data_IF_450949587821
#
_entry.id   IF_450949587821
#
_cell.length_a   1.000
_cell.length_b   1.000
_cell.length_c   1.000
_cell.angle_alpha   90.00
_cell.angle_beta   90.00
_cell.angle_gamma   90.00
#
_symmetry.space_group_name_H-M   'P 1'
#
loop_
_entity.id
_entity.type
_entity.pdbx_description
1 polymer ?
#
# COMPACT_ATOMS: atom_id res chain seq x y z
N UNK A 1 24.75 -25.48 -14.35
CA UNK A 1 23.61 -24.79 -14.52
C UNK A 1 23.50 -24.01 -13.67
N UNK A 2 23.27 -22.62 -13.04
CA UNK A 2 22.77 -22.01 -12.15
C UNK A 2 21.59 -22.64 -11.81
N UNK A 3 20.78 -22.97 -10.61
CA UNK A 3 19.41 -23.37 -10.35
C UNK A 3 18.52 -22.49 -11.03
N UNK A 4 17.10 -23.01 -10.85
CA UNK A 4 16.21 -22.15 -11.15
C UNK A 4 15.66 -21.11 -9.85
N UNK A 5 15.30 -19.91 -10.23
CA UNK A 5 14.75 -18.95 -8.94
C UNK A 5 14.09 -18.45 -9.26
N UNK A 6 12.84 -17.71 -8.12
CA UNK A 6 11.89 -17.30 -7.90
C UNK A 6 12.47 -15.77 -8.79
N UNK A 7 11.67 -15.12 -8.96
CA UNK A 7 11.75 -13.53 -8.79
C UNK A 7 12.12 -13.14 -8.00
N UNK A 8 11.72 -13.07 -6.64
CA UNK A 8 12.13 -13.00 -5.05
C UNK A 8 13.66 -13.30 -5.12
N UNK A 9 14.28 -14.56 -5.37
CA UNK A 9 15.06 -15.08 -5.21
C UNK A 9 16.31 -14.27 -6.05
N UNK A 10 16.01 -13.81 -7.71
CA UNK A 10 16.68 -13.37 -8.15
C UNK A 10 17.69 -11.63 -7.92
N UNK A 11 16.28 -11.31 -7.39
CA UNK A 11 16.65 -9.48 -7.16
C UNK A 11 17.55 -9.80 -5.80
N UNK A 12 17.30 -10.48 -4.96
CA UNK A 12 18.39 -11.07 -3.68
C UNK A 12 19.95 -11.19 -3.95
N UNK A 13 19.68 -12.41 -4.81
CA UNK A 13 20.90 -12.99 -5.17
C UNK A 13 21.93 -11.98 -5.97
N UNK A 14 21.02 -11.00 -7.19
CA UNK A 14 21.75 -9.90 -7.56
C UNK A 14 22.48 -8.71 -6.59
N UNK A 15 21.51 -8.24 -5.41
CA UNK A 15 22.02 -7.52 -5.01
C UNK A 15 23.18 -8.00 -3.28
N UNK A 16 23.07 -9.26 -3.16
CA UNK A 16 24.05 -9.78 -2.37
C UNK A 16 25.39 -10.37 -3.55
N UNK A 17 25.29 -9.90 -4.77
CA UNK A 17 26.55 -10.06 -5.69
C UNK A 17 27.15 -11.51 -5.68
N UNK A 18 25.58 -12.47 -5.64
CA UNK A 18 25.82 -13.67 -5.89
C UNK A 18 25.07 -14.17 -7.10
N UNK A 19 25.69 -15.64 -7.45
CA UNK A 19 24.76 -16.06 -8.86
C UNK A 19 23.71 -16.88 -8.33
N UNK A 20 23.56 -17.57 -7.74
CA UNK A 20 22.29 -18.26 -7.21
C UNK A 20 22.28 -18.09 -5.30
N UNK A 21 20.93 -17.74 -4.76
CA UNK A 21 20.62 -17.87 -3.68
C UNK A 21 19.56 -19.12 -3.18
N UNK A 22 19.10 -19.27 -2.05
CA UNK A 22 18.41 -20.76 -1.55
C UNK A 22 17.15 -19.80 -0.80
N UNK A 23 15.91 -20.28 -0.48
CA UNK A 23 15.22 -20.07 1.02
C UNK A 23 15.77 -20.52 1.76
N UNK A 24 15.70 -19.83 2.75
CA UNK A 24 16.81 -20.04 4.65
C UNK A 24 17.95 -19.82 4.46
N UNK A 25 18.90 -19.23 3.46
CA UNK A 25 20.01 -18.92 3.36
C UNK A 25 19.61 -17.01 3.63
N UNK A 26 21.00 -16.96 4.62
CA UNK A 26 21.16 -15.59 5.09
C UNK A 26 22.07 -14.85 4.06
N UNK A 27 21.89 -13.75 3.76
CA UNK A 27 22.32 -12.97 2.24
C UNK A 27 22.41 -11.36 3.31
N UNK A 28 23.69 -10.93 3.23
CA UNK A 28 23.84 -9.18 3.13
C UNK A 28 23.33 -8.65 1.32
N UNK A 29 22.99 -7.67 1.37
CA UNK A 29 22.86 -6.96 0.03
C UNK A 29 22.73 -5.57 -0.01
N UNK A 30 22.98 -4.99 -0.64
CA UNK A 30 23.17 -3.45 -0.88
C UNK A 30 21.67 -2.86 -1.23
N UNK A 31 21.48 -1.96 -0.43
CA UNK A 31 20.10 -1.27 -0.92
C UNK A 31 20.12 -0.31 -1.92
N UNK A 32 18.86 -0.48 -2.64
CA UNK A 32 18.58 0.36 -3.64
C UNK A 32 18.05 1.52 -3.12
N UNK A 33 17.24 1.28 -1.58
CA UNK A 33 16.49 2.84 -1.45
C UNK A 33 16.27 2.83 0.37
N UNK A 34 16.20 3.52 0.90
CA UNK A 34 15.82 3.10 2.05
C UNK A 34 14.75 4.32 2.32
N UNK A 35 13.42 3.55 3.30
CA UNK A 35 12.16 4.80 3.35
C UNK A 35 11.85 4.95 4.82
N UNK A 36 11.64 6.15 5.44
CA UNK A 36 11.25 6.64 6.72
C UNK A 36 10.02 7.75 6.22
N UNK A 37 9.20 7.63 7.56
CA UNK A 37 8.31 8.74 7.71
C UNK A 37 8.04 9.44 9.18
N UNK A 38 7.16 10.36 9.21
CA UNK A 38 7.47 11.45 10.22
C UNK A 38 7.32 10.49 11.74
N UNK A 39 6.57 9.35 11.82
CA UNK A 39 6.41 8.56 12.88
C UNK A 39 7.92 7.41 12.96
N UNK A 40 8.42 7.35 11.85
CA UNK A 40 9.54 6.31 12.56
C UNK A 40 10.16 6.85 12.03
N UNK A 41 11.07 8.19 11.12
CA UNK A 41 12.01 8.48 10.79
C UNK A 41 13.13 9.16 12.44
N UNK A 42 12.39 9.61 13.35
CA UNK A 42 13.40 10.22 14.59
C UNK A 42 13.87 9.02 15.21
N UNK A 43 13.37 7.57 15.32
CA UNK A 43 14.28 6.21 15.40
C UNK A 43 14.95 6.28 14.67
N UNK A 44 14.89 5.96 13.41
CA UNK A 44 15.80 6.01 12.52
C UNK A 44 17.33 6.64 12.66
N UNK A 45 16.99 8.15 12.82
CA UNK A 45 17.36 9.18 12.73
C UNK A 45 18.56 8.93 13.74
N UNK A 46 18.15 8.39 15.15
CA UNK A 46 18.66 8.45 16.15
C UNK A 46 19.91 6.89 15.90
N UNK A 47 19.15 6.38 15.51
CA UNK A 47 20.15 5.13 15.21
C UNK A 47 21.59 5.75 14.37
N UNK A 48 21.15 6.51 13.53
CA UNK A 48 22.49 7.23 12.49
C UNK A 48 23.58 7.64 12.95
N UNK A 49 22.63 8.86 13.75
CA UNK A 49 23.45 9.21 14.80
C UNK A 49 24.57 8.66 15.48
N UNK A 50 23.85 7.60 16.67
CA UNK A 50 24.68 6.56 17.08
C UNK A 50 25.79 6.02 16.39
N UNK A 51 25.52 5.58 15.26
CA UNK A 51 26.44 4.89 14.41
C UNK A 51 27.69 5.73 14.27
N UNK A 52 27.23 7.49 13.96
CA UNK A 52 28.31 8.23 13.61
C UNK A 52 28.80 8.35 11.94
N UNK A 53 28.93 7.14 11.23
CA UNK A 53 28.84 6.89 9.95
C UNK A 53 28.14 8.24 9.23
N UNK A 54 27.28 9.01 9.61
CA UNK A 54 26.06 9.88 8.31
C UNK A 54 26.01 9.17 7.84
N UNK A 55 25.00 9.15 6.76
CA UNK A 55 24.37 8.33 5.55
C UNK A 55 25.09 7.81 4.37
N UNK A 56 25.06 6.66 3.88
CA UNK A 56 25.45 6.26 3.19
C UNK A 56 25.55 6.72 1.56
N UNK A 57 24.29 7.13 0.78
CA UNK A 57 24.27 7.86 -0.30
C UNK A 57 22.95 8.70 0.41
N UNK A 58 23.17 9.98 -0.15
CA UNK A 58 21.57 11.16 0.17
C UNK A 58 20.81 10.82 -0.50
N UNK A 59 20.63 10.31 -2.17
CA UNK A 59 19.89 10.32 -3.20
C UNK A 59 19.08 9.12 -2.96
N UNK A 60 19.53 8.00 -2.01
CA UNK A 60 18.88 6.59 -1.81
C UNK A 60 18.08 6.67 -0.67
N UNK A 61 17.66 7.83 0.01
CA UNK A 61 17.52 8.34 1.32
C UNK A 61 15.94 8.51 1.16
N UNK A 62 14.74 8.13 1.83
CA UNK A 62 13.20 8.90 0.96
C UNK A 62 12.90 9.00 2.82
N UNK A 63 12.38 10.08 2.84
CA UNK A 63 12.15 10.98 3.87
C UNK A 63 10.57 11.62 3.17
N UNK A 64 9.29 10.80 4.37
CA UNK A 64 8.05 11.30 3.82
C UNK A 64 7.04 11.56 5.25
N UNK A 65 6.47 12.85 5.48
CA UNK A 65 6.03 13.15 6.81
C UNK A 65 4.80 12.88 6.35
N UNK A 66 3.77 12.26 6.25
CA UNK A 66 2.62 12.01 5.48
C UNK A 66 1.49 11.51 7.07
N UNK A 67 1.85 10.59 8.14
CA UNK A 67 0.72 10.28 8.84
C UNK A 67 0.47 11.35 9.47
N UNK A 68 0.61 12.10 10.43
CA UNK A 68 0.32 13.36 11.49
C UNK A 68 0.79 14.50 10.68
N UNK A 69 0.45 14.41 9.04
CA UNK A 69 0.79 15.36 8.35
C UNK A 69 -0.88 16.17 7.36
N UNK A 70 -1.27 17.54 7.85
CA UNK A 70 -0.56 18.70 8.54
C UNK A 70 -0.53 18.30 9.80
N UNK A 71 0.07 18.38 10.46
CA UNK A 71 0.85 18.25 11.98
C UNK A 71 -0.41 17.91 12.99
N UNK A 72 -1.02 17.42 13.49
CA UNK A 72 -2.10 17.46 14.52
C UNK A 72 -2.25 17.65 16.12
N UNK A 73 -0.78 18.02 16.57
CA UNK A 73 -0.29 18.52 17.49
C UNK A 73 1.00 18.59 18.15
N UNK A 74 1.70 19.65 19.13
CA UNK A 74 3.13 20.01 19.26
C UNK A 74 3.74 18.49 19.01
N UNK A 75 3.32 17.25 19.77
CA UNK A 75 4.66 16.00 19.64
C UNK A 75 4.82 16.05 17.99
N UNK A 76 3.31 15.64 17.36
CA UNK A 76 3.82 15.60 15.97
C UNK A 76 4.39 16.37 14.91
N UNK A 77 4.57 17.90 15.20
CA UNK A 77 4.94 18.75 14.91
C UNK A 77 6.56 19.04 14.98
N UNK A 78 7.09 17.90 16.13
CA UNK A 78 8.41 17.77 16.48
C UNK A 78 8.97 16.39 16.15
N UNK A 79 8.39 15.54 16.04
CA UNK A 79 8.46 14.67 14.48
C UNK A 79 8.99 14.97 13.51
N UNK A 80 8.18 15.90 12.78
CA UNK A 80 7.98 16.21 11.22
C UNK A 80 9.29 17.11 11.59
N UNK A 81 9.86 18.08 12.56
CA UNK A 81 10.98 19.40 12.37
C UNK A 81 12.08 18.17 12.93
N UNK A 82 12.23 17.35 13.61
CA UNK A 82 13.60 16.24 13.75
C UNK A 82 13.87 15.71 11.87
N UNK A 83 12.78 15.29 11.23
CA UNK A 83 12.90 15.28 9.83
C UNK A 83 13.17 15.84 8.94
N UNK A 84 12.78 16.94 8.76
CA UNK A 84 12.86 17.98 8.59
C UNK A 84 14.44 18.40 8.63
N UNK A 85 15.20 18.66 9.91
CA UNK A 85 16.31 19.04 10.57
C UNK A 85 17.55 18.00 10.19
N UNK A 86 17.29 16.53 9.58
CA UNK A 86 17.85 15.36 9.38
C UNK A 86 18.18 15.78 7.92
N UNK A 87 17.33 15.94 7.53
CA UNK A 87 16.96 16.16 5.91
C UNK A 87 17.65 17.34 5.41
N UNK A 88 17.40 18.66 6.00
CA UNK A 88 18.52 19.59 5.95
C UNK A 88 20.16 19.15 6.29
N UNK A 89 19.81 19.02 7.30
CA UNK A 89 21.73 18.35 8.00
C UNK A 89 22.28 17.37 6.58
N UNK A 90 21.57 16.28 6.38
CA UNK A 90 22.38 15.50 5.35
C UNK A 90 22.07 16.26 3.92
N UNK A 91 21.39 16.89 3.63
CA UNK A 91 21.22 17.26 2.32
C UNK A 91 20.13 16.04 1.47
N UNK A 92 19.52 15.21 2.17
CA UNK A 92 18.61 14.71 1.61
C UNK A 92 17.63 15.05 0.68
N UNK A 93 17.63 14.10 -0.97
CA UNK A 93 17.50 14.59 -2.09
C UNK A 93 15.94 14.38 -2.35
N UNK A 94 15.15 13.57 -1.86
CA UNK A 94 14.09 12.84 -1.65
C UNK A 94 13.47 12.70 -0.30
N UNK A 95 13.63 14.13 0.21
CA UNK A 95 12.82 14.96 1.39
C UNK A 95 11.38 15.40 0.42
N UNK A 96 10.22 15.56 1.43
CA UNK A 96 9.28 16.12 0.83
C UNK A 96 8.25 16.53 1.80
N UNK A 97 8.35 17.62 1.75
CA UNK A 97 7.62 18.37 2.70
C UNK A 97 6.32 18.57 2.40
N UNK A 98 5.47 18.95 3.53
CA UNK A 98 3.45 19.15 3.81
C UNK A 98 3.91 20.11 2.59
N UNK A 99 3.14 20.21 1.51
CA UNK A 99 2.73 20.59 0.58
C UNK A 99 3.52 20.11 -0.67
N UNK A 100 4.19 19.59 -0.60
CA UNK A 100 4.83 18.51 -2.19
C UNK A 100 4.73 17.44 -1.75
N UNK A 101 4.26 16.60 -0.83
CA UNK A 101 3.83 15.33 -0.14
C UNK A 101 3.03 14.73 -0.42
N UNK A 102 2.67 13.44 -0.64
CA UNK A 102 2.00 12.75 -0.42
C UNK A 102 1.72 11.68 0.27
N UNK A 103 1.16 10.32 0.48
CA UNK A 103 1.35 8.81 1.07
C UNK A 103 2.24 8.44 0.28
N UNK A 104 3.57 8.09 1.18
CA UNK A 104 4.40 7.38 0.52
C UNK A 104 4.32 6.30 -0.35
N UNK A 105 3.21 5.43 0.00
CA UNK A 105 3.43 4.03 -0.98
C UNK A 105 2.60 4.42 -2.21
N UNK A 106 1.88 5.49 -2.63
CA UNK A 106 1.90 6.05 -3.51
C UNK A 106 2.42 7.58 -4.37
N UNK A 107 3.37 8.19 -3.33
CA UNK A 107 4.51 9.00 -3.53
C UNK A 107 5.51 8.67 -4.21
N UNK A 108 6.45 7.48 -4.07
CA UNK A 108 7.43 7.20 -4.65
C UNK A 108 7.31 6.53 -6.12
N UNK A 109 6.30 5.60 -6.18
CA UNK A 109 6.07 5.48 -7.76
C UNK A 109 5.94 6.19 -8.84
N UNK A 110 4.87 7.16 -7.85
CA UNK A 110 4.48 8.54 -8.81
C UNK A 110 5.40 9.29 -9.44
N UNK A 111 6.87 9.52 -8.28
CA UNK A 111 7.44 10.35 -8.88
C UNK A 111 8.91 9.47 -9.53
N UNK A 112 8.44 8.32 -9.74
CA UNK A 112 9.85 7.54 -10.24
C UNK A 112 11.13 7.36 -9.48
N UNK A 113 11.02 7.34 -8.16
CA UNK A 113 12.23 7.30 -7.27
C UNK A 113 11.93 5.33 -6.97
N UNK A 114 11.12 5.23 -6.60
CA UNK A 114 11.56 3.69 -6.43
C UNK A 114 10.93 3.22 -8.46
N UNK A 115 12.13 2.49 -8.90
CA UNK A 115 11.64 1.55 -10.09
C UNK A 115 12.10 -0.10 -10.29
N UNK A 116 11.16 -0.57 -11.37
CA UNK A 116 11.95 -2.12 -11.15
C UNK A 116 13.10 -2.55 -11.15
N UNK A 117 13.03 -3.73 -9.94
CA UNK A 117 14.03 -4.48 -9.86
C UNK A 117 14.85 -4.21 -8.60
N UNK A 118 14.46 -2.63 -7.96
CA UNK A 118 15.12 -2.28 -6.88
C UNK A 118 14.89 -3.25 -5.88
N UNK A 119 16.03 -3.41 -4.88
CA UNK A 119 15.84 -3.64 -3.52
C UNK A 119 15.28 -2.62 -2.33
N UNK A 120 14.66 -2.58 -1.74
CA UNK A 120 14.29 -1.40 -0.65
C UNK A 120 13.58 -1.83 0.83
N UNK A 121 14.01 -1.32 1.69
CA UNK A 121 13.82 -1.57 3.27
C UNK A 121 12.66 0.49 3.40
N UNK A 122 12.11 -0.75 4.07
CA UNK A 122 11.12 1.01 4.47
C UNK A 122 11.03 0.86 6.09
N UNK A 123 10.83 2.13 7.07
CA UNK A 123 10.41 1.78 8.70
C UNK A 123 8.98 1.90 8.34
N UNK A 124 7.81 1.28 7.50
CA UNK A 124 6.91 1.03 7.65
C UNK A 124 6.15 0.17 6.78
N UNK A 125 5.54 -0.96 6.96
CA UNK A 125 4.94 -1.91 7.31
C UNK A 125 4.48 -2.73 5.81
N UNK A 126 3.93 -1.75 4.85
CA UNK A 126 3.34 -1.23 3.89
C UNK A 126 4.36 -0.91 2.47
N UNK A 127 5.81 -1.02 3.08
CA UNK A 127 6.76 -0.61 1.89
C UNK A 127 6.82 -1.67 1.19
N UNK A 128 6.27 -3.54 1.29
CA UNK A 128 5.83 -4.50 0.09
C UNK A 128 5.07 -3.59 -1.36
N UNK A 129 4.41 -2.38 -1.08
CA UNK A 129 3.63 -2.16 -2.31
C UNK A 129 4.19 -1.66 -3.14
N UNK A 130 5.82 -1.61 -3.37
CA UNK A 130 6.46 -1.43 -4.61
C UNK A 130 6.78 -2.82 -5.30
N UNK A 131 6.39 -3.98 -4.68
CA UNK A 131 6.66 -4.99 -5.15
C UNK A 131 5.42 -4.84 -6.64
N UNK A 132 4.31 -4.36 -6.67
CA UNK A 132 3.43 -4.19 -7.63
C UNK A 132 3.97 -3.14 -9.27
N UNK A 133 5.30 -2.88 -9.04
CA UNK A 133 6.17 -2.32 -10.25
C UNK A 133 7.14 -3.37 -10.29
N UNK A 134 7.48 -4.06 -9.43
CA UNK A 134 8.30 -5.33 -9.44
C UNK A 134 9.58 -5.16 -8.79
N UNK A 135 9.54 -3.91 -7.82
CA UNK A 135 10.37 -4.17 -6.43
C UNK A 135 10.76 -4.92 -5.52
N UNK A 136 11.35 -5.84 -5.34
CA UNK A 136 11.75 -6.45 -3.46
C UNK A 136 12.11 -5.08 -2.74
N UNK A 137 10.45 -5.27 -2.06
CA UNK A 137 10.31 -3.88 -1.25
C UNK A 137 9.57 -4.54 0.10
N UNK A 138 10.27 -4.71 1.15
CA UNK A 138 9.64 -4.84 2.52
C UNK A 138 9.63 -3.79 3.99
N UNK A 139 8.87 -3.98 4.93
CA UNK A 139 9.05 -3.45 6.01
C UNK A 139 9.94 -4.09 6.81
N UNK A 140 10.61 -3.29 7.79
CA UNK A 140 11.77 -3.41 8.88
C UNK A 140 11.11 -2.29 9.97
N UNK A 141 12.13 -2.77 10.88
CA UNK A 141 12.18 -1.84 12.43
C UNK A 141 13.14 -0.59 11.67
N UNK A 142 12.42 0.28 12.70
CA UNK A 142 12.72 1.85 12.51
C UNK A 142 14.49 2.02 12.65
N UNK A 143 14.76 1.22 13.81
CA UNK A 143 16.52 1.19 13.92
C UNK A 143 16.86 0.35 13.19
N UNK A 144 16.44 -0.72 12.14
CA UNK A 144 17.05 -1.58 10.91
C UNK A 144 17.28 -0.64 10.16
N UNK A 145 15.99 0.39 9.85
CA UNK A 145 15.97 1.71 8.74
C UNK A 145 17.23 2.44 8.83
N UNK A 146 17.48 2.72 10.56
CA UNK A 146 18.51 3.67 10.56
C UNK A 146 19.31 3.21 10.23
N UNK A 147 20.22 1.40 10.38
CA UNK A 147 21.37 0.96 10.17
C UNK A 147 21.21 1.00 8.49
N UNK A 148 20.10 0.69 7.97
CA UNK A 148 20.24 0.74 6.07
C UNK A 148 20.43 2.32 5.55
N UNK A 149 20.50 3.21 6.23
CA UNK A 149 20.35 4.83 6.28
C UNK A 149 21.71 5.25 6.41
N UNK A 150 22.57 4.21 7.47
CA UNK A 150 23.99 4.94 7.70
C UNK A 150 24.77 3.92 6.82
N UNK A 151 24.30 2.85 6.05
CA UNK A 151 25.36 2.04 5.84
C UNK A 151 25.10 1.46 4.55
N UNK A 152 23.85 1.64 4.01
CA UNK A 152 23.30 1.21 2.56
C UNK A 152 23.52 -0.44 2.39
N UNK A 153 22.96 -0.88 3.70
CA UNK A 153 23.05 -2.09 3.42
C UNK A 153 22.31 -3.07 4.85
N UNK A 154 21.62 -4.22 4.12
CA UNK A 154 20.86 -5.11 5.19
C UNK A 154 20.70 -6.66 4.78
N UNK A 155 20.65 -7.44 5.86
CA UNK A 155 20.60 -8.51 6.10
C UNK A 155 19.44 -9.20 5.93
N UNK A 156 18.89 -10.27 4.89
CA UNK A 156 17.82 -10.88 4.33
C UNK A 156 17.93 -12.27 4.75
N UNK A 157 17.26 -13.20 4.93
CA UNK A 157 16.94 -14.08 4.97
C UNK A 157 16.27 -14.58 3.82
N UNK A 158 16.73 -15.05 2.93
CA UNK A 158 16.01 -15.71 1.53
C UNK A 158 14.36 -15.74 1.60
N UNK A 159 13.66 -15.10 1.37
CA UNK A 159 11.93 -15.59 1.65
C UNK A 159 11.74 -17.18 0.99
N UNK A 160 10.88 -18.21 1.00
CA UNK A 160 10.24 -19.28 0.59
C UNK A 160 9.03 -18.51 -0.63
N UNK A 161 8.69 -18.57 -1.71
CA UNK A 161 8.13 -18.01 -2.44
C UNK A 161 6.48 -18.93 -2.30
N UNK A 162 5.28 -17.75 -2.33
CA UNK A 162 4.27 -18.59 -3.16
C UNK A 162 4.23 -17.94 -4.20
N UNK A 163 3.62 -18.45 -5.22
CA UNK A 163 2.99 -18.32 -6.56
C UNK A 163 1.42 -18.38 -6.85
N UNK A 164 0.81 -17.07 -6.97
CA UNK A 164 -0.98 -16.94 -7.13
C UNK A 164 -1.05 -16.76 -8.76
N UNK A 165 -1.50 -17.74 -9.19
CA UNK A 165 -2.00 -17.62 -10.39
C UNK A 165 -3.74 -17.35 -10.57
N UNK A 166 -3.83 -16.38 -11.30
CA UNK A 166 -5.12 -15.76 -11.43
C UNK A 166 -5.86 -15.19 -12.68
N UNK A 167 -6.67 -16.59 -12.84
CA UNK A 167 -7.49 -16.31 -14.72
C UNK A 167 -8.93 -16.17 -14.66
N UNK A 168 -8.80 -15.56 -15.72
CA UNK A 168 -10.18 -15.44 -16.04
C UNK A 168 -10.56 -13.95 -15.90
N UNK A 169 -12.10 -13.31 -16.58
CA UNK A 169 -12.56 -12.44 -15.92
C UNK A 169 -13.00 -11.69 -14.62
N UNK A 170 -12.43 -10.97 -14.40
CA UNK A 170 -13.13 -10.61 -12.65
C UNK A 170 -14.56 -10.34 -13.04
N UNK A 171 -15.56 -10.66 -12.36
CA UNK A 171 -17.08 -10.17 -12.11
C UNK A 171 -17.50 -8.53 -12.10
N UNK A 172 -18.55 -7.88 -12.77
CA UNK A 172 -18.84 -6.62 -12.64
C UNK A 172 -18.59 -6.26 -11.15
N UNK A 173 -18.36 -4.81 -10.74
CA UNK A 173 -18.18 -4.16 -9.95
C UNK A 173 -17.07 -5.19 -8.94
N UNK A 174 -16.51 -5.86 -9.46
CA UNK A 174 -15.12 -6.69 -8.21
C UNK A 174 -13.92 -5.87 -9.00
N UNK A 175 -12.60 -5.67 -7.80
CA UNK A 175 -11.47 -4.99 -7.96
C UNK A 175 -10.20 -5.66 -7.47
N UNK A 176 -9.53 -5.06 -7.67
CA UNK A 176 -7.98 -5.52 -7.10
C UNK A 176 -8.43 -5.44 -5.70
N UNK A 177 -8.96 -4.91 -5.03
CA UNK A 177 -9.34 -4.73 -3.71
C UNK A 177 -9.96 -6.36 -3.35
N UNK A 178 -10.82 -6.81 -4.26
CA UNK A 178 -11.16 -7.82 -4.16
C UNK A 178 -10.78 -8.94 -4.17
N UNK A 179 -9.65 -8.72 -5.31
CA UNK A 179 -8.77 -10.28 -5.37
C UNK A 179 -8.23 -10.43 -4.07
N UNK A 180 -7.00 -9.28 -3.22
CA UNK A 180 -6.41 -8.92 -2.00
C UNK A 180 -7.12 -9.75 -1.02
N UNK A 181 -8.26 -9.27 -0.53
CA UNK A 181 -9.42 -9.68 0.28
C UNK A 181 -9.96 -10.84 0.24
N UNK A 182 -9.89 -11.25 -1.19
CA UNK A 182 -10.17 -13.01 -1.21
C UNK A 182 -9.24 -13.94 -1.13
N UNK A 183 -7.90 -13.18 -1.55
CA UNK A 183 -6.63 -14.25 -1.09
C UNK A 183 -6.29 -14.34 0.17
N UNK A 184 -6.38 -12.98 1.09
CA UNK A 184 -6.04 -12.97 2.69
C UNK A 184 -7.03 -13.71 3.10
N UNK A 185 -8.82 -13.78 2.94
CA UNK A 185 -9.47 -14.85 3.51
C UNK A 185 -9.48 -16.32 3.10
N UNK A 186 -8.77 -16.65 2.11
CA UNK A 186 -8.26 -17.95 1.41
C UNK A 186 -7.35 -18.52 2.94
N UNK A 187 -6.36 -17.72 2.89
CA UNK A 187 -5.14 -18.04 3.34
C UNK A 187 -5.18 -17.65 4.81
N UNK A 188 -5.78 -16.29 5.37
CA UNK A 188 -5.72 -16.19 6.69
C UNK A 188 -4.72 -15.14 6.79
N UNK A 189 -4.57 -14.53 7.99
CA UNK A 189 -3.22 -13.46 7.93
C UNK A 189 -2.07 -13.74 8.00
N UNK A 190 -1.72 -15.03 8.19
CA UNK A 190 -0.39 -15.99 8.55
C UNK A 190 -0.13 -17.00 7.50
N UNK A 191 -1.17 -17.16 6.49
CA UNK A 191 -0.64 -17.87 5.64
C UNK A 191 -0.02 -17.62 4.71
N UNK A 192 0.67 -16.56 4.46
CA UNK A 192 2.19 -16.26 3.63
C UNK A 192 3.10 -15.50 4.54
N UNK A 193 3.04 -16.28 5.93
CA UNK A 193 4.02 -15.46 6.88
C UNK A 193 5.82 -15.90 6.12
N UNK A 194 6.54 -14.70 6.78
CA UNK A 194 7.65 -14.51 5.78
C UNK A 194 8.20 -15.06 4.73
N UNK A 195 6.82 -15.03 3.37
CA UNK A 195 7.31 -15.83 2.20
C UNK A 195 7.33 -14.85 1.40
N UNK A 196 8.07 -14.75 0.22
CA UNK A 196 7.63 -13.86 -1.10
C UNK A 196 5.95 -14.39 -1.84
N UNK A 197 5.16 -13.46 -2.18
CA UNK A 197 4.16 -13.82 -3.04
C UNK A 197 3.94 -13.17 -3.91
N UNK A 198 4.20 -14.15 -5.33
CA UNK A 198 4.34 -13.91 -6.89
C UNK A 198 3.10 -13.82 -7.44
N UNK A 199 2.92 -12.50 -8.30
CA UNK A 199 1.07 -12.76 -8.92
C UNK A 199 1.69 -12.99 -10.31
N UNK A 200 0.65 -13.63 -10.99
CA UNK A 200 0.61 -14.62 -11.99
C UNK A 200 -0.94 -14.23 -12.97
N UNK A 201 -1.03 -14.58 -14.37
CA UNK A 201 -2.39 -15.23 -14.55
C UNK A 201 -3.14 -13.74 -15.55
N UNK A 202 -4.12 -14.49 -16.48
CA UNK A 202 -4.59 -13.53 -17.05
C UNK A 202 -5.25 -12.45 -16.71
N UNK A 203 -5.94 -12.77 -15.36
CA UNK A 203 -6.47 -11.31 -14.42
C UNK A 203 -5.40 -10.36 -14.12
N UNK A 204 -4.40 -10.97 -14.15
CA UNK A 204 -3.26 -10.05 -13.19
C UNK A 204 -2.53 -8.93 -14.02
N UNK A 205 -2.29 -9.61 -15.30
CA UNK A 205 -1.88 -9.05 -16.78
C UNK A 205 -2.63 -8.21 -17.42
N UNK A 206 -4.37 -8.24 -17.18
CA UNK A 206 -5.11 -7.35 -17.39
C UNK A 206 -5.57 -6.08 -16.71
N UNK A 207 -5.56 -6.17 -15.22
CA UNK A 207 -4.97 -4.99 -14.06
C UNK A 207 -4.58 -3.92 -14.74
N UNK A 208 -4.65 -3.21 -14.34
CA UNK A 208 -3.63 -1.51 -14.12
C UNK A 208 -2.64 -1.88 -13.28
N UNK A 209 -1.65 -0.85 -13.51
CA UNK A 209 -0.50 -0.83 -12.18
C UNK A 209 -0.95 -0.66 -10.88
N UNK A 210 -1.67 0.29 -11.39
CA UNK A 210 -2.52 1.15 -9.52
C UNK A 210 -2.98 -0.03 -8.66
N UNK A 211 -3.85 -1.38 -9.77
CA UNK A 211 -4.56 -2.44 -9.25
C UNK A 211 -3.29 -3.17 -8.77
N UNK A 212 -2.44 -3.19 -9.31
CA UNK A 212 -1.11 -4.47 -9.09
C UNK A 212 -0.89 -3.69 -7.47
N UNK A 213 -0.43 -2.18 -7.21
CA UNK A 213 0.26 -1.57 -6.44
C UNK A 213 -0.75 -1.99 -4.95
N UNK A 214 -1.93 -1.87 -5.48
CA UNK A 214 -3.30 -2.53 -4.24
C UNK A 214 -2.95 -3.38 -3.82
N UNK A 215 -2.76 -4.97 -4.60
CA UNK A 215 -2.35 -6.14 -4.39
C UNK A 215 -1.26 -6.05 -3.41
N UNK A 216 -0.13 -5.85 -4.06
CA UNK A 216 1.23 -5.71 -3.55
C UNK A 216 0.99 -5.00 -2.43
N UNK A 217 0.42 -3.61 -1.74
CA UNK A 217 -0.34 -3.17 -0.68
C UNK A 217 -0.27 -4.26 0.33
N UNK A 218 -1.27 -5.04 0.15
CA UNK A 218 -1.65 -5.96 1.14
C UNK A 218 -1.10 -6.75 1.39
N UNK A 219 0.18 -7.56 0.63
CA UNK A 219 0.72 -8.90 0.81
C UNK A 219 1.05 -8.89 2.09
N UNK A 220 1.34 -7.87 2.87
CA UNK A 220 1.74 -7.82 4.84
C UNK A 220 0.51 -8.52 5.12
N UNK A 221 -0.90 -7.83 4.99
CA UNK A 221 -1.23 -8.56 5.27
C UNK A 221 -2.00 -10.19 6.15
N UNK A 222 -1.18 -10.55 4.99
CA UNK A 222 -1.03 -11.94 4.76
C UNK A 222 0.13 -12.67 5.48
N UNK A 223 1.00 -11.69 5.87
CA UNK A 223 1.80 -12.17 6.54
C UNK A 223 3.60 -11.84 6.02
N UNK A 224 3.02 -11.89 4.23
CA UNK A 224 3.98 -11.53 3.23
C UNK A 224 5.02 -10.43 3.64
N UNK A 225 6.79 -10.98 3.13
CA UNK A 225 7.28 -10.18 2.93
C UNK A 225 7.51 -9.47 2.11
N UNK A 226 7.02 -9.85 0.89
CA UNK A 226 7.12 -9.25 -0.50
C UNK A 226 5.61 -9.43 -0.92
N UNK A 227 5.03 -8.38 -1.77
CA UNK A 227 4.64 -8.79 -2.84
C UNK A 227 4.53 -8.53 -4.27
N UNK A 228 5.01 -9.34 -5.61
CA UNK A 228 6.03 -9.11 -6.33
C UNK A 228 4.97 -9.82 -7.65
N UNK A 229 4.83 -8.08 -8.69
CA UNK A 229 4.42 -8.94 -10.04
C UNK A 229 5.75 -8.16 -11.07
N UNK A 230 5.45 -9.28 -12.26
CA UNK A 230 6.53 -9.11 -13.56
C UNK A 230 6.22 -7.78 -14.32
N UNK A 231 7.45 -7.51 -14.61
CA UNK A 231 7.28 -6.14 -15.12
C UNK A 231 6.67 -6.27 -17.08
N UNK A 232 5.40 -6.19 -17.28
CA UNK A 232 5.23 -6.77 -18.25
C UNK A 232 5.14 -4.93 -19.21
N UNK A 233 4.69 -4.87 -20.33
CA UNK A 233 4.55 -3.65 -21.44
C UNK A 233 3.45 -2.10 -20.53
N UNK A 234 2.40 -2.74 -19.63
CA UNK A 234 1.84 -1.97 -18.87
C UNK A 234 2.86 -0.89 -18.21
N UNK A 235 3.51 -1.74 -17.43
CA UNK A 235 4.53 -1.21 -15.92
C UNK A 235 5.48 -0.96 -16.63
N UNK A 236 6.45 -1.04 -18.22
CA UNK A 236 7.06 -0.40 -18.50
C UNK A 236 6.74 1.18 -19.06
N UNK A 237 5.39 1.12 -19.63
CA UNK A 237 4.80 2.33 -20.28
C UNK A 237 4.30 3.66 -18.60
N UNK A 238 4.16 2.64 -17.42
CA UNK A 238 3.79 3.78 -16.07
C UNK A 238 5.20 4.04 -15.84
N UNK A 239 6.24 3.36 -15.81
CA UNK A 239 7.46 3.19 -14.88
C UNK A 239 8.32 4.35 -15.70
N UNK A 240 8.66 4.19 -17.46
CA UNK A 240 9.10 4.99 -18.30
C UNK A 240 9.17 6.40 -18.37
N UNK A 241 7.77 6.94 -18.13
CA UNK A 241 7.02 8.33 -18.17
C UNK A 241 8.19 8.85 -16.84
N UNK A 242 8.30 8.30 -15.87
CA UNK A 242 8.34 8.54 -13.89
C UNK A 242 9.80 8.42 -14.00
N UNK A 243 10.30 7.39 -14.18
CA UNK A 243 11.83 6.72 -13.55
C UNK A 243 12.97 7.86 -14.18
N UNK A 244 14.05 8.25 -12.86
CA UNK A 244 14.62 9.08 -12.55
C UNK A 244 16.13 8.42 -12.86
N UNK A 245 16.23 7.05 -12.83
CA UNK A 245 16.88 5.54 -12.39
C UNK A 245 16.77 4.76 -13.58
N UNK A 246 18.30 3.77 -14.32
CA UNK A 246 18.07 2.30 -14.65
C UNK A 246 16.95 1.57 -14.08
N UNK A 247 16.09 1.15 -15.30
CA UNK A 247 15.27 -0.18 -14.64
C UNK A 247 15.58 -1.80 -14.47
N UNK A 248 15.90 -2.88 -14.14
CA UNK A 248 16.09 -4.22 -13.82
C UNK A 248 15.00 -4.30 -13.78
N UNK A 249 14.78 -5.37 -15.00
CA UNK A 249 13.71 -6.37 -14.93
C UNK A 249 14.23 -8.18 -14.30
N UNK A 250 13.27 -8.90 -13.37
CA UNK A 250 13.29 -9.78 -13.13
C UNK A 250 11.96 -10.79 -13.90
N UNK A 251 11.98 -11.54 -14.11
CA UNK A 251 11.25 -12.61 -14.13
C UNK A 251 11.49 -13.70 -13.69
N UNK A 252 10.43 -15.03 -12.83
CA UNK A 252 11.00 -15.99 -12.33
C UNK A 252 11.57 -16.65 -13.50
N UNK A 253 12.31 -18.31 -13.33
CA UNK A 253 12.64 -19.29 -14.40
C UNK A 253 11.18 -19.48 -14.64
N UNK A 254 11.01 -20.52 -15.57
CA UNK A 254 10.07 -21.45 -16.41
C UNK A 254 9.81 -22.43 -15.75
N UNK A 255 10.76 -23.23 -14.59
CA UNK A 255 11.22 -24.24 -13.76
C UNK A 255 11.51 -24.37 -12.08
N UNK A 256 11.34 -22.81 -11.87
CA UNK A 256 11.59 -22.15 -10.77
C UNK A 256 10.46 -22.88 -9.30
N UNK A 257 11.15 -22.84 -8.57
CA UNK A 257 10.33 -24.12 -7.37
C UNK A 257 9.67 -22.94 -6.71
N UNK A 258 8.36 -23.33 -6.46
CA UNK A 258 7.56 -22.05 -5.54
C UNK A 258 7.39 -23.38 -4.17
N UNK A 259 7.43 -22.51 -2.87
CA UNK A 259 6.62 -23.30 -1.56
C UNK A 259 5.16 -24.20 -2.27
N UNK A 260 4.46 -23.29 -2.58
CA UNK A 260 3.02 -23.18 -3.31
C UNK A 260 2.73 -23.03 -4.74
N UNK A 261 1.77 -23.04 -5.30
CA UNK A 261 1.15 -22.51 -6.70
C UNK A 261 -0.01 -22.68 -6.09
N UNK A 262 -0.72 -21.71 -5.94
CA UNK A 262 -2.22 -21.33 -5.78
C UNK A 262 -3.03 -20.52 -7.27
N UNK A 263 -3.53 -21.56 -7.56
CA UNK A 263 -5.07 -21.02 -8.63
C UNK A 263 -6.05 -20.96 -7.79
N UNK A 264 -6.45 -19.75 -8.59
CA UNK A 264 -7.87 -18.79 -8.54
C UNK A 264 -8.40 -18.50 -9.85
N UNK A 265 -9.86 -18.83 -9.94
CA UNK A 265 -10.70 -18.42 -10.91
C UNK A 265 -10.97 -17.33 -10.71
N UNK A 266 -10.96 -16.03 -11.69
CA UNK A 266 -11.42 -14.81 -11.20
C UNK A 266 -12.99 -14.85 -11.43
N UNK A 267 -13.57 -15.55 -12.27
CA UNK A 267 -14.76 -15.65 -11.85
C UNK A 267 -15.75 -15.98 -10.56
N UNK A 268 -14.86 -16.53 -9.20
CA UNK A 268 -15.07 -16.65 -7.94
C UNK A 268 -15.28 -15.41 -7.11
N UNK A 269 -14.52 -14.58 -7.69
CA UNK A 269 -14.09 -13.35 -6.92
C UNK A 269 -15.31 -12.57 -6.83
N UNK A 270 -16.05 -12.20 -6.22
CA UNK A 270 -17.20 -11.07 -5.94
C UNK A 270 -16.49 -10.01 -4.80
N UNK A 271 -17.35 -8.85 -5.15
CA UNK A 271 -17.50 -7.78 -4.67
C UNK A 271 -17.65 -7.66 -2.89
N UNK A 272 -16.72 -7.81 -2.15
CA UNK A 272 -16.39 -8.13 -0.94
C UNK A 272 -15.94 -7.39 0.39
N UNK A 273 -16.34 -7.67 1.68
CA UNK A 273 -16.10 -6.69 2.43
C UNK A 273 -15.40 -7.79 3.63
N UNK A 274 -14.01 -7.24 4.27
CA UNK A 274 -13.59 -7.39 5.42
C UNK A 274 -13.84 -7.34 6.42
N UNK A 275 -14.53 -7.83 7.35
CA UNK A 275 -15.25 -7.61 8.68
C UNK A 275 -14.54 -7.50 9.92
N UNK A 276 -14.72 -6.98 10.84
CA UNK A 276 -13.86 -6.94 12.22
C UNK A 276 -13.41 -8.07 12.42
N UNK A 277 -11.94 -8.16 13.33
CA UNK A 277 -11.13 -7.57 13.57
C UNK A 277 -9.71 -8.02 12.23
N UNK A 278 -10.00 -8.66 11.86
CA UNK A 278 -9.39 -9.34 10.91
C UNK A 278 -9.36 -9.14 9.37
N UNK A 279 -8.52 -8.66 8.24
CA UNK A 279 -8.43 -8.81 7.10
C UNK A 279 -8.70 -10.25 6.82
N UNK A 280 -8.52 -11.25 7.07
CA UNK A 280 -8.97 -12.73 6.80
C UNK A 280 -10.41 -12.69 6.62
N UNK A 281 -11.26 -12.23 7.97
CA UNK A 281 -12.75 -12.14 8.45
C UNK A 281 -13.98 -11.75 7.14
N UNK A 282 -13.59 -11.87 5.91
CA UNK A 282 -13.81 -11.67 4.07
C UNK A 282 -14.90 -12.43 4.29
N UNK A 283 -16.09 -11.40 3.79
CA UNK A 283 -17.52 -12.01 2.73
C UNK A 283 -17.80 -11.34 1.88
N UNK A 284 -18.61 -12.40 0.98
CA UNK A 284 -19.53 -11.32 -0.14
C UNK A 284 -20.06 -9.59 0.57
N UNK A 285 -20.35 -8.96 -0.31
CA UNK A 285 -20.74 -7.79 0.44
C UNK A 285 -22.54 -8.26 0.44
N UNK A 286 -23.20 -8.83 -0.56
CA UNK A 286 -24.14 -9.09 0.06
C UNK A 286 -24.88 -10.00 1.17
N UNK A 287 -23.97 -10.20 2.08
CA UNK A 287 -23.88 -11.04 3.44
C UNK A 287 -23.95 -9.90 4.35
N UNK A 288 -23.98 -7.80 3.97
CA UNK A 288 -23.35 -7.15 4.90
C UNK A 288 -24.49 -6.00 4.72
N UNK A 289 -25.63 -6.50 3.95
CA UNK A 289 -26.60 -5.26 3.83
C UNK A 289 -26.97 -4.71 5.01
N UNK A 290 -27.05 -5.39 6.03
CA UNK A 290 -28.11 -5.16 7.63
C UNK A 290 -27.02 -4.10 8.38
N UNK A 291 -25.55 -4.49 7.88
CA UNK A 291 -24.44 -3.24 8.94
C UNK A 291 -24.98 -1.74 8.40
N UNK A 292 -25.46 -1.36 9.17
CA UNK A 292 -25.22 0.36 9.52
C UNK A 292 -24.12 0.60 9.79
N UNK A 293 -23.51 1.86 9.28
CA UNK A 293 -22.31 2.32 9.47
C UNK A 293 -22.63 4.13 9.77
N UNK A 294 -21.30 4.71 10.39
CA UNK A 294 -21.03 5.75 11.13
C UNK A 294 -20.35 6.85 10.14
N UNK A 295 -19.00 5.89 9.48
CA UNK A 295 -18.27 6.50 8.93
C UNK A 295 -18.33 6.15 7.34
N UNK A 296 -17.65 6.39 6.72
CA UNK A 296 -16.85 5.77 5.09
C UNK A 296 -15.69 6.35 4.83
N UNK A 297 -14.46 6.04 4.83
CA UNK A 297 -13.29 6.45 4.37
C UNK A 297 -12.76 5.56 3.21
N UNK A 298 -12.97 7.07 1.94
CA UNK A 298 -11.97 6.33 0.49
C UNK A 298 -10.60 7.30 0.61
N UNK A 299 -9.76 6.12 0.22
CA UNK A 299 -8.41 7.11 -0.15
C UNK A 299 -7.16 6.08 0.56
N UNK A 300 -6.30 6.44 0.98
CA UNK A 300 -5.19 5.66 1.53
C UNK A 300 -4.53 5.69 0.53
N UNK A 301 -3.52 4.83 0.99
CA UNK A 301 -1.57 4.62 0.47
C UNK A 301 -2.60 3.06 -0.27
N UNK A 302 -3.31 2.23 -0.07
CA UNK A 302 -4.24 0.85 -0.79
C UNK A 302 -4.66 1.87 -2.16
N UNK A 303 -5.63 2.32 -1.22
CA UNK A 303 -6.89 3.12 -3.20
C UNK A 303 -7.38 4.47 -2.95
N UNK A 304 -6.13 5.12 -2.91
CA UNK A 304 -6.24 6.90 -3.23
C UNK A 304 -5.73 7.00 -4.11
N UNK A 305 -5.50 6.24 -5.28
CA UNK A 305 -5.31 6.56 -6.68
C UNK A 305 -5.79 7.33 -7.39
N UNK A 306 -5.33 7.54 -8.76
CA UNK A 306 -6.75 8.14 -9.35
C UNK A 306 -7.87 7.45 -9.59
N UNK A 307 -7.67 6.34 -10.43
CA UNK A 307 -8.45 5.60 -9.88
C UNK A 307 -9.75 4.31 -9.64
N UNK A 308 -9.03 4.84 -8.36
CA UNK A 308 -9.85 4.83 -7.06
C UNK A 308 -10.53 6.09 -6.94
N UNK A 309 -10.30 7.12 -6.75
CA UNK A 309 -11.04 8.64 -6.97
C UNK A 309 -12.15 8.68 -8.24
N UNK A 310 -11.67 8.00 -9.23
CA UNK A 310 -12.52 8.12 -10.23
C UNK A 310 -14.20 6.99 -9.56
N UNK A 311 -13.61 6.01 -9.69
CA UNK A 311 -14.45 4.57 -9.02
C UNK A 311 -15.48 5.30 -8.14
N UNK A 312 -15.14 5.95 -6.86
CA UNK A 312 -16.03 6.51 -6.08
C UNK A 312 -16.69 7.52 -6.17
N UNK A 313 -16.09 8.28 -7.09
CA UNK A 313 -17.01 9.18 -7.91
C UNK A 313 -18.02 9.08 -8.86
N UNK A 314 -17.92 7.82 -9.21
CA UNK A 314 -18.65 7.35 -10.44
C UNK A 314 -19.95 6.99 -9.64
N UNK A 315 -19.94 6.48 -8.37
CA UNK A 315 -21.26 6.43 -7.33
C UNK A 315 -21.86 7.40 -6.90
N UNK A 316 -20.65 8.15 -6.54
CA UNK A 316 -20.99 9.69 -5.54
C UNK A 316 -21.92 10.87 -6.50
N UNK A 317 -21.75 10.56 -8.27
CA UNK A 317 -22.17 11.17 -8.75
C UNK A 317 -24.09 11.69 -8.99
N UNK A 318 -24.41 12.65 -8.46
CA UNK A 318 -25.83 13.12 -8.37
C UNK A 318 -26.64 12.39 -7.07
N UNK A 319 -25.27 12.03 -6.27
CA UNK A 319 -25.97 11.47 -4.65
C UNK A 319 -25.86 12.47 -3.63
N UNK A 320 -25.84 11.68 -2.23
CA UNK A 320 -25.46 12.74 -1.52
C UNK A 320 -25.08 11.42 -0.02
N UNK A 321 -24.26 11.60 0.51
CA UNK A 321 -23.84 10.65 1.58
C UNK A 321 -25.05 10.63 2.70
N UNK A 322 -25.61 9.61 3.25
CA UNK A 322 -26.71 9.46 4.56
C UNK A 322 -26.54 10.31 5.39
N UNK A 323 -27.59 11.10 5.89
CA UNK A 323 -27.47 11.96 6.71
C UNK A 323 -26.45 11.57 8.56
N UNK A 324 -26.58 10.19 8.47
CA UNK A 324 -26.17 9.88 9.79
C UNK A 324 -24.71 9.33 9.42
N UNK A 325 -23.98 9.51 7.86
CA UNK A 325 -22.39 8.98 8.01
C UNK A 325 -21.59 10.70 7.51
N UNK A 326 -20.19 9.89 7.93
CA UNK A 326 -19.40 11.09 7.63
C UNK A 326 -18.66 10.25 6.42
N UNK A 327 -18.62 10.83 5.25
CA UNK A 327 -17.94 10.55 4.19
C UNK A 327 -15.99 11.40 4.21
N UNK A 328 -14.77 10.80 4.44
CA UNK A 328 -13.84 11.24 4.26
C UNK A 328 -13.17 10.48 2.70
N UNK A 329 -13.09 11.51 2.02
CA UNK A 329 -11.83 10.75 1.00
C UNK A 329 -10.81 11.67 0.84
N UNK A 330 -10.11 10.85 1.01
CA UNK A 330 -8.17 10.75 0.81
C UNK A 330 -7.53 10.41 -0.64
N UNK A 331 -7.79 11.76 -1.29
CA UNK A 331 -6.25 11.22 -2.49
C UNK A 331 -4.69 11.17 -2.16
N UNK A 332 -4.25 10.15 -2.70
CA UNK A 332 -3.30 9.98 -2.09
C UNK A 332 -2.05 10.61 -2.13
N UNK A 333 -1.89 11.66 -3.04
CA UNK A 333 -0.79 12.74 -3.09
C UNK A 333 -1.28 13.97 -3.80
N UNK A 334 -0.47 14.80 -3.90
CA UNK A 334 -0.81 16.11 -4.14
C UNK A 334 -1.04 16.32 -6.19
N UNK A 335 -0.39 15.27 -6.49
CA UNK A 335 -0.62 14.74 -7.94
C UNK A 335 -2.21 14.45 -8.76
N UNK A 336 -2.48 13.23 -7.74
CA UNK A 336 -3.83 12.95 -7.46
C UNK A 336 -4.98 13.73 -7.20
N UNK A 337 -4.79 14.74 -6.27
CA UNK A 337 -5.70 15.75 -5.66
C UNK A 337 -5.61 16.78 -6.65
N UNK A 338 -4.56 17.21 -7.54
CA UNK A 338 -4.80 18.12 -8.46
C UNK A 338 -5.37 17.42 -9.62
N UNK A 339 -5.39 16.35 -10.09
CA UNK A 339 -5.93 15.71 -10.92
C UNK A 339 -7.30 15.37 -11.17
N UNK A 340 -8.23 15.11 -9.33
CA UNK A 340 -8.85 15.02 -9.39
C UNK A 340 -10.15 16.61 -9.43
N UNK A 341 -9.23 17.59 -9.46
CA UNK A 341 -9.56 19.21 -9.87
C UNK A 341 -9.92 19.85 -10.96
N UNK A 342 -8.59 19.03 -11.70
CA UNK A 342 -8.70 19.03 -12.87
C UNK A 342 -10.47 18.17 -14.24
N UNK A 343 -10.19 17.24 -12.98
CA UNK A 343 -11.27 16.04 -13.73
C UNK A 343 -12.71 16.18 -13.24
N UNK A 344 -13.49 16.90 -12.42
CA UNK A 344 -14.08 17.86 -12.06
C UNK A 344 -14.51 16.76 -10.96
N UNK A 345 -13.75 15.82 -10.33
CA UNK A 345 -13.96 14.85 -9.15
C UNK A 345 -14.50 15.50 -7.78
N UNK A 346 -13.90 16.99 -7.72
CA UNK A 346 -13.68 17.28 -6.32
C UNK A 346 -14.80 17.83 -6.52
N UNK A 347 -15.95 18.81 -7.43
CA UNK A 347 -16.93 18.93 -7.32
C UNK A 347 -18.10 17.49 -6.86
N UNK A 348 -17.78 16.84 -7.14
CA UNK A 348 -18.41 15.31 -7.20
C UNK A 348 -18.78 14.77 -5.43
N UNK A 349 -17.43 14.84 -5.23
CA UNK A 349 -17.24 15.11 -3.74
C UNK A 349 -17.91 15.76 -2.62
N UNK A 350 -17.56 17.58 -2.82
CA UNK A 350 -18.34 18.34 -2.26
C UNK A 350 -19.71 18.35 -2.86
N UNK A 351 -19.90 18.12 -3.31
CA UNK A 351 -21.56 17.78 -3.63
C UNK A 351 -22.40 16.94 -3.23
N UNK A 352 -21.40 15.77 -2.94
CA UNK A 352 -22.25 14.59 -2.50
C UNK A 352 -21.88 14.94 -0.41
N UNK A 353 -21.46 16.03 0.02
CA UNK A 353 -21.07 15.91 1.51
C UNK A 353 -19.89 15.37 1.71
N UNK A 354 -18.97 14.79 1.01
CA UNK A 354 -18.04 14.44 1.30
C UNK A 354 -16.74 15.67 2.37
N UNK A 355 -16.10 15.05 2.91
CA UNK A 355 -14.91 15.65 3.69
C UNK A 355 -13.77 15.54 2.67
N UNK A 356 -13.15 16.36 1.65
CA UNK A 356 -11.97 16.06 1.34
C UNK A 356 -10.96 16.43 1.71
N UNK A 357 -10.20 15.77 2.40
CA UNK A 357 -8.55 15.99 2.38
C UNK A 357 -7.38 16.37 1.77
N UNK A 358 -6.51 16.59 2.35
CA UNK A 358 -5.12 16.62 1.89
C UNK A 358 -4.35 15.18 1.62
N UNK A 359 -3.39 14.76 1.22
CA UNK A 359 -3.14 13.66 0.98
C UNK A 359 -2.40 13.44 2.52
N UNK A 360 -2.91 11.85 3.06
CA UNK A 360 -2.22 11.80 4.73
C UNK A 360 -2.55 10.14 4.50
N UNK A 361 -1.90 9.87 5.37
CA UNK A 361 -2.20 8.15 6.06
C UNK A 361 -3.07 8.20 7.30
N UNK A 362 -3.17 9.49 7.77
CA UNK A 362 -3.59 9.41 9.65
C UNK A 362 -4.58 8.95 9.89
N UNK A 363 -5.65 8.87 9.10
CA UNK A 363 -7.00 8.14 9.35
C UNK A 363 -6.58 6.30 9.26
N UNK A 364 -6.23 6.19 8.62
CA UNK A 364 -6.07 4.61 8.22
C UNK A 364 -5.00 4.00 9.29
N UNK A 365 -4.46 4.93 10.06
CA UNK A 365 -3.99 4.32 11.61
C UNK A 365 -4.93 4.85 12.63
N UNK A 366 -5.70 6.07 12.44
CA UNK A 366 -6.61 6.32 14.04
C UNK A 366 -5.66 7.72 13.93
N UNK A 367 -4.53 7.61 14.02
CA UNK A 367 -3.05 9.33 14.42
C UNK A 367 -3.92 10.39 13.69
N UNK A 368 -4.23 10.66 13.01
CA UNK A 368 -4.98 12.44 12.38
C UNK A 368 -6.50 12.27 11.81
N UNK A 369 -6.93 13.32 11.93
CA UNK A 369 -8.72 12.92 11.75
C UNK A 369 -9.31 11.68 11.65
N UNK A 370 -10.58 11.69 11.65
CA UNK A 370 -11.52 10.70 11.50
C UNK A 370 -11.31 9.84 12.40
N UNK A 371 -10.88 9.72 13.22
CA UNK A 371 -11.17 8.96 14.08
C UNK A 371 -12.53 8.34 15.31
N UNK A 372 -12.45 7.66 15.41
CA UNK A 372 -14.20 6.81 15.42
C UNK A 372 -14.36 6.97 17.42
N UNK A 373 -15.59 7.07 17.08
CA UNK A 373 -15.56 6.86 18.66
C UNK A 373 -15.89 5.42 19.22
N UNK A 374 -16.18 5.48 20.25
CA UNK A 374 -17.06 3.85 21.45
C UNK A 374 -18.30 3.38 20.14
N UNK A 375 -17.87 2.11 19.92
CA UNK A 375 -18.78 1.41 19.01
C UNK A 375 -19.47 1.99 17.57
N UNK A 376 -18.54 3.23 17.07
CA UNK A 376 -19.11 3.62 15.90
C UNK A 376 -18.18 2.67 14.77
N UNK A 377 -18.76 2.52 13.43
CA UNK A 377 -18.94 1.77 12.07
C UNK A 377 -18.29 2.58 11.31
N UNK A 378 -17.07 2.13 10.90
CA UNK A 378 -16.35 2.16 9.81
C UNK A 378 -16.47 1.16 8.44
N UNK A 379 -16.82 1.87 6.97
CA UNK A 379 -16.27 1.17 5.71
C UNK A 379 -15.26 2.12 5.19
N UNK A 380 -14.10 1.20 4.97
CA UNK A 380 -12.88 2.10 4.45
C UNK A 380 -11.87 1.23 3.40
N UNK A 381 -11.76 1.79 2.41
CA UNK A 381 -10.61 1.48 1.22
C UNK A 381 -9.31 1.56 1.95
N UNK A 382 -9.22 1.22 3.34
CA UNK A 382 -7.62 1.09 3.72
C UNK A 382 -7.35 -0.09 3.49
N UNK A 383 -6.57 -1.00 4.47
CA UNK A 383 -5.82 -2.07 4.50
C UNK A 383 -5.86 -2.48 5.64
N UNK A 384 -6.31 -2.17 6.87
CA UNK A 384 -6.33 -2.84 7.91
C UNK A 384 -7.41 -2.46 9.00
N UNK A 385 -8.24 -3.34 9.82
CA UNK A 385 -8.92 -3.45 10.60
C UNK A 385 -9.12 -4.02 11.69
N UNK A 386 -8.04 -4.33 12.03
CA UNK A 386 -7.74 -5.03 13.60
C UNK A 386 -8.27 -4.00 14.64
N UNK A 387 -8.84 -4.15 15.78
CA UNK A 387 -9.09 -3.49 16.83
C UNK A 387 -8.58 -2.03 17.70
N UNK A 388 -9.20 -0.98 17.75
CA UNK A 388 -8.28 0.43 17.85
C UNK A 388 -7.69 0.84 16.37
N UNK A 389 -8.12 0.05 15.39
CA UNK A 389 -7.12 0.56 14.09
C UNK A 389 -7.24 1.77 13.78
N UNK A 390 -8.55 2.62 13.66
CA UNK A 390 -8.86 4.05 13.51
C UNK A 390 -9.65 4.07 14.43
N UNK A 391 -9.39 4.45 15.97
CA UNK A 391 -9.94 5.13 17.13
C UNK A 391 -10.36 4.04 18.48
N UNK A 392 -11.61 4.34 18.88
CA UNK A 392 -11.69 3.46 19.98
C UNK A 392 -11.68 2.20 19.65
N UNK A 393 -11.10 1.20 21.32
CA UNK A 393 -11.26 -0.27 20.75
C UNK A 393 -12.53 -0.83 20.78
N UNK A 394 -13.60 -0.41 21.01
CA UNK A 394 -15.25 -0.33 20.97
C UNK A 394 -15.43 -0.50 19.41
N UNK A 395 -14.81 0.38 18.78
CA UNK A 395 -15.18 0.44 17.14
C UNK A 395 -15.09 -0.54 16.63
N UNK A 396 -15.58 -0.92 14.89
CA UNK A 396 -15.49 -1.78 14.23
C UNK A 396 -15.15 -1.14 12.60
N UNK A 397 -14.22 -1.97 11.65
CA UNK A 397 -13.99 -1.21 10.35
C UNK A 397 -14.15 -2.10 9.55
N UNK A 398 -14.70 -2.00 8.88
CA UNK A 398 -14.97 -3.04 7.50
C UNK A 398 -14.31 -2.27 6.20
N UNK A 399 -13.28 -3.45 5.77
CA UNK A 399 -12.43 -3.19 4.40
C UNK A 399 -12.86 -3.59 3.38
N UNK A 400 -13.57 -2.16 2.04
CA UNK A 400 -13.88 -2.85 1.06
C UNK A 400 -13.26 -2.14 0.02
N UNK A 401 -13.75 -2.26 -1.48
CA UNK A 401 -13.38 -1.38 -2.47
C UNK A 401 -13.88 0.07 -2.82
N UNK A 402 -12.78 1.01 -2.86
CA UNK A 402 -13.59 2.70 -3.10
C UNK A 402 -15.31 2.51 -3.39
N UNK A 403 -15.31 1.90 -4.65
CA UNK A 403 -16.99 1.82 -5.12
C UNK A 403 -17.85 1.54 -3.85
N UNK A 404 -17.54 0.21 -2.98
CA UNK A 404 -18.36 -0.13 -1.88
C UNK A 404 -18.37 0.95 -0.92
N UNK A 405 -17.38 1.34 -0.82
CA UNK A 405 -17.19 2.84 0.64
C UNK A 405 -18.26 3.40 0.15
N UNK A 406 -17.75 4.04 -1.16
CA UNK A 406 -18.90 5.09 -1.85
C UNK A 406 -20.53 4.79 -2.21
N UNK A 407 -20.72 3.65 -2.20
CA UNK A 407 -22.36 2.89 -2.04
C UNK A 407 -22.37 3.26 -1.19
N UNK A 408 -21.75 2.53 0.19
CA UNK A 408 -22.29 2.59 1.83
C UNK A 408 -22.21 3.51 2.15
N UNK A 409 -21.36 4.82 1.80
CA UNK A 409 -22.08 5.87 2.69
C UNK A 409 -23.07 6.71 2.09
N UNK A 410 -23.85 6.80 0.88
CA UNK A 410 -24.69 6.68 -0.04
C UNK A 410 -26.21 6.46 0.66
N UNK A 411 -26.20 5.08 1.35
CA UNK A 411 -26.92 3.91 1.37
C UNK A 411 -27.01 4.06 2.70
N UNK A 412 -25.86 4.37 4.09
CA UNK A 412 -25.93 4.66 5.35
C UNK A 412 -25.82 2.97 6.10
N UNK A 413 -25.58 2.03 4.99
CA UNK A 413 -25.19 0.91 5.47
C UNK A 413 -24.06 -0.03 4.18
N UNK A 414 -23.73 -1.17 4.44
CA UNK A 414 -22.78 -1.74 3.59
C UNK A 414 -23.69 -1.87 1.83
N UNK A 415 -23.42 -1.42 1.47
CA UNK A 415 -24.10 -1.79 -0.33
C UNK A 415 -22.91 -1.97 -1.37
N UNK A 416 -23.51 -2.27 -2.11
CA UNK A 416 -22.95 -2.07 -3.60
C UNK A 416 -23.49 -1.07 -4.99
N UNK A 417 -22.77 -0.60 -5.53
CA UNK A 417 -23.31 0.50 -6.40
C UNK A 417 -24.29 -0.06 -6.77
N UNK A 418 -24.98 -1.21 -6.88
CA UNK A 418 -26.41 -1.12 -7.41
C UNK A 418 -27.73 -1.76 -6.91
N UNK A 419 -27.17 -1.01 -5.42
CA UNK A 419 -27.97 -1.42 -4.14
C UNK A 419 -28.78 0.25 -4.56
N UNK A 420 -28.37 1.05 -4.96
CA UNK A 420 -28.38 2.29 -5.13
C UNK A 420 -29.21 2.83 -6.27
N UNK A 421 -29.79 1.87 -7.10
CA UNK A 421 -30.61 2.41 -8.49
C UNK A 421 -32.39 2.39 -8.29
#
# INVERSE_FOLDING_TARGET
MARPMTMAEKILADHAGLEEVVPGQLVECDLDLVLANDITAPIAIKTVREIGAGVFDRDRICLVPDHYSPNKDIKSAEQTKVTRDFAHEHQITNYFEQGCMGIEHALLPEKGIVVPGDLMIGADSHTCTYGGIGAFSTGVGSTDAGVGMATGRAWFKVPETIRFEIDGELPEGASAKDIILHIIGKIGVDGALYCAMEFGGSTIEALSVEGRLTIANMAIEAGGKAGLFEVDDKCREYVERRAKRPIREYHPDADATYKQLIKIDASEIVPCVSWPHLPSNTHPVSESRDIAIDQAVIGSCTNGRIEDMRAAAEVLRGRVVADNVRCIVIPATQGVWLQCVHEGLMDVFINAHCVVSTPTCGPCLGGYMGILAAGERCVSSTNRNFVGRMGDPTSEVYLASPAVCAASAVAGHIALPSDLD
#
